data_IF_228541701606
#
_entry.id   IF_228541701606
#
_cell.length_a   1.000
_cell.length_b   1.000
_cell.length_c   1.000
_cell.angle_alpha   90.00
_cell.angle_beta   90.00
_cell.angle_gamma   90.00
#
_symmetry.space_group_name_H-M   'P 1'
#
loop_
_entity.id
_entity.type
_entity.pdbx_description
1 polymer ?
#
# COMPACT_ATOMS: atom_id res chain seq x y z
N UNK A 1 -31.56 -25.81 -32.78
CA UNK A 1 -30.81 -27.01 -33.33
C UNK A 1 -30.27 -27.80 -32.73
N UNK A 2 -30.73 -29.48 -32.70
CA UNK A 2 -30.47 -30.50 -31.78
C UNK A 2 -29.10 -30.55 -30.98
N UNK A 3 -28.76 -30.93 -29.98
CA UNK A 3 -28.10 -31.87 -29.27
C UNK A 3 -28.32 -32.67 -29.40
N UNK A 4 -27.22 -34.22 -29.33
CA UNK A 4 -27.81 -35.48 -29.35
C UNK A 4 -26.45 -36.17 -28.56
N UNK A 5 -26.66 -36.08 -27.43
CA UNK A 5 -26.21 -37.29 -26.53
C UNK A 5 -27.36 -37.79 -25.55
N UNK A 6 -27.67 -39.08 -26.01
CA UNK A 6 -28.34 -40.65 -25.26
C UNK A 6 -28.01 -41.53 -26.47
N UNK A 7 -27.37 -42.70 -25.63
CA UNK A 7 -27.39 -44.06 -25.99
C UNK A 7 -25.78 -44.76 -26.41
N UNK A 8 -25.95 -45.17 -24.70
CA UNK A 8 -25.07 -46.04 -24.69
C UNK A 8 -25.38 -46.97 -23.38
N UNK A 9 -26.35 -47.70 -22.71
CA UNK A 9 -26.24 -48.32 -21.59
C UNK A 9 -27.34 -49.71 -22.35
N UNK A 10 -26.41 -50.64 -22.58
CA UNK A 10 -27.05 -52.24 -23.08
C UNK A 10 -26.10 -53.57 -23.14
N UNK A 11 -25.92 -54.16 -22.35
CA UNK A 11 -25.40 -55.52 -22.70
C UNK A 11 -23.75 -55.67 -22.07
N UNK A 12 -23.84 -56.84 -21.00
CA UNK A 12 -23.18 -57.89 -21.06
C UNK A 12 -23.68 -58.71 -19.69
N UNK A 13 -24.55 -59.56 -19.74
CA UNK A 13 -24.69 -60.50 -18.94
C UNK A 13 -24.03 -61.76 -19.21
N UNK A 14 -23.26 -61.75 -18.41
CA UNK A 14 -22.51 -63.29 -18.40
C UNK A 14 -22.56 -64.37 -17.35
N UNK A 15 -22.86 -65.55 -17.33
CA UNK A 15 -23.49 -66.61 -16.47
C UNK A 15 -21.72 -66.98 -16.06
N UNK A 16 -21.27 -66.85 -14.96
CA UNK A 16 -20.65 -67.81 -13.59
C UNK A 16 -20.70 -69.57 -13.68
N UNK A 17 -19.40 -70.04 -13.97
CA UNK A 17 -19.52 -71.53 -13.53
C UNK A 17 -19.51 -72.04 -12.17
N UNK A 18 -20.53 -72.70 -11.54
CA UNK A 18 -20.30 -73.41 -10.25
C UNK A 18 -19.34 -74.38 -10.36
N UNK A 19 -18.64 -74.18 -9.45
CA UNK A 19 -17.66 -75.16 -8.40
C UNK A 19 -18.03 -75.43 -6.93
N UNK A 20 -18.42 -76.66 -7.49
CA UNK A 20 -18.60 -77.47 -5.94
C UNK A 20 -17.61 -77.86 -5.27
N UNK A 21 -16.79 -77.02 -4.11
CA UNK A 21 -15.99 -77.83 -3.67
C UNK A 21 -16.72 -78.84 -2.25
N UNK A 22 -15.96 -79.71 -1.64
CA UNK A 22 -16.53 -80.77 -0.95
C UNK A 22 -15.52 -79.57 0.39
N UNK A 23 -16.29 -79.66 1.68
CA UNK A 23 -15.62 -79.47 2.70
C UNK A 23 -14.71 -80.42 3.52
N UNK A 24 -14.39 -80.07 3.84
CA UNK A 24 -13.38 -81.06 4.53
C UNK A 24 -13.22 -80.80 5.86
N UNK A 25 -13.32 -81.26 7.14
CA UNK A 25 -13.37 -81.27 8.56
C UNK A 25 -11.91 -80.87 9.03
N UNK A 26 -11.75 -79.68 8.67
CA UNK A 26 -9.90 -79.77 9.41
C UNK A 26 -9.80 -79.44 11.14
N UNK A 27 -9.04 -79.92 11.65
CA UNK A 27 -9.41 -79.71 12.80
C UNK A 27 -8.69 -78.66 13.78
N UNK A 28 -9.75 -77.93 14.61
CA UNK A 28 -8.62 -76.90 15.44
C UNK A 28 -7.61 -77.35 15.85
N UNK A 29 -6.47 -77.00 15.23
CA UNK A 29 -4.85 -76.66 16.58
C UNK A 29 -4.88 -75.81 17.38
N UNK A 30 -4.52 -75.64 18.75
CA UNK A 30 -5.18 -74.99 19.97
C UNK A 30 -3.61 -74.45 19.92
N UNK A 31 -3.79 -73.10 20.31
CA UNK A 31 -2.49 -72.68 20.00
C UNK A 31 -2.39 -72.62 21.30
N UNK A 32 -0.67 -73.03 20.85
CA UNK A 32 0.78 -73.28 22.46
C UNK A 32 0.29 -72.21 23.28
N UNK A 33 0.41 -71.79 24.70
CA UNK A 33 0.85 -70.49 24.97
C UNK A 33 1.38 -69.51 25.06
N UNK A 34 2.43 -70.24 24.13
CA UNK A 34 3.96 -68.98 23.61
C UNK A 34 3.31 -67.82 22.41
N UNK A 35 2.42 -68.70 21.46
CA UNK A 35 1.75 -68.15 20.24
C UNK A 35 0.52 -66.92 20.84
N UNK A 36 -0.12 -67.18 22.20
CA UNK A 36 -0.77 -66.40 22.31
C UNK A 36 -0.18 -64.88 22.76
N UNK A 37 0.97 -64.96 23.49
CA UNK A 37 1.27 -63.94 23.98
C UNK A 37 2.15 -62.92 22.53
N UNK A 38 2.47 -63.69 21.75
CA UNK A 38 3.29 -63.03 20.28
C UNK A 38 1.98 -62.33 20.01
N UNK A 39 0.46 -62.84 19.36
CA UNK A 39 -0.37 -62.23 19.18
C UNK A 39 -0.73 -60.90 19.81
N UNK A 40 -0.96 -61.23 21.55
CA UNK A 40 -1.38 -60.10 22.04
C UNK A 40 -0.76 -58.78 21.99
N UNK A 41 0.96 -59.28 21.86
CA UNK A 41 2.22 -58.37 21.47
C UNK A 41 1.90 -57.56 20.47
N UNK A 42 1.47 -58.00 19.29
CA UNK A 42 1.26 -57.89 18.00
C UNK A 42 -0.10 -56.68 18.37
N UNK A 43 -1.10 -57.04 18.63
CA UNK A 43 -2.46 -56.10 18.52
C UNK A 43 -2.29 -55.42 19.52
N UNK A 44 -1.64 -55.14 20.62
CA UNK A 44 -1.26 -54.13 21.46
C UNK A 44 -0.52 -53.07 20.53
N UNK A 45 0.69 -53.42 19.81
CA UNK A 45 1.18 -52.31 19.06
C UNK A 45 1.00 -52.17 18.01
N UNK A 46 -0.26 -52.51 17.47
CA UNK A 46 -1.26 -52.00 16.44
C UNK A 46 -2.16 -51.16 17.03
N UNK A 47 -2.70 -51.32 18.02
CA UNK A 47 -3.91 -50.72 18.91
C UNK A 47 -2.87 -49.08 19.64
N UNK A 48 -1.70 -49.29 19.77
CA UNK A 48 -1.00 -47.79 20.35
C UNK A 48 -0.29 -46.88 18.52
N UNK A 49 0.06 -47.79 17.34
CA UNK A 49 -0.24 -47.19 16.42
C UNK A 49 -1.03 -46.62 15.65
N UNK A 50 -2.19 -47.15 15.74
CA UNK A 50 -3.56 -46.67 15.28
C UNK A 50 -4.07 -45.53 16.47
N UNK A 51 -3.80 -45.82 17.31
CA UNK A 51 -4.07 -44.48 18.83
C UNK A 51 -3.46 -43.43 18.21
N UNK A 52 -1.94 -43.59 17.83
CA UNK A 52 -0.93 -42.31 17.82
C UNK A 52 -1.42 -41.70 16.22
N UNK A 53 -1.99 -42.88 15.39
CA UNK A 53 -2.09 -42.06 14.24
C UNK A 53 -4.07 -41.03 14.17
N UNK A 54 -4.94 -41.37 15.11
CA UNK A 54 -6.50 -40.99 15.51
C UNK A 54 -5.58 -39.02 16.04
N UNK A 55 -4.18 -39.51 17.11
CA UNK A 55 -3.80 -38.33 17.54
C UNK A 55 -3.00 -37.10 16.95
N UNK A 56 -2.98 -37.78 15.42
CA UNK A 56 -2.38 -36.60 14.25
C UNK A 56 -3.70 -35.28 14.62
N UNK A 57 -4.29 -34.93 14.99
CA UNK A 57 -4.98 -33.75 15.60
C UNK A 57 -4.56 -32.75 14.00
N UNK A 58 -4.96 -32.98 13.12
CA UNK A 58 -5.54 -32.23 12.13
C UNK A 58 -5.59 -30.68 12.99
N UNK A 59 -5.00 -30.22 13.69
CA UNK A 59 -5.59 -28.61 13.94
C UNK A 59 -5.87 -28.35 12.54
N UNK A 60 -7.50 -28.06 12.98
CA UNK A 60 -8.10 -27.29 11.48
C UNK A 60 -7.27 -25.92 11.32
N UNK A 61 -6.74 -26.01 10.44
CA UNK A 61 -6.61 -24.80 9.16
C UNK A 61 -7.21 -23.21 9.99
N UNK A 62 -6.88 -23.08 10.55
CA UNK A 62 -8.11 -21.51 10.81
C UNK A 62 -8.11 -20.78 9.55
N UNK A 63 -8.81 -20.94 9.11
CA UNK A 63 -9.08 -19.91 7.80
C UNK A 63 -8.62 -18.82 8.12
N UNK A 64 -7.28 -17.92 7.01
CA UNK A 64 -6.68 -17.00 6.90
C UNK A 64 -7.70 -16.23 7.22
N UNK A 65 -7.37 -14.87 8.43
CA UNK A 65 -7.70 -13.48 8.30
C UNK A 65 -7.30 -12.72 7.32
N UNK A 66 -8.61 -11.79 7.05
CA UNK A 66 -8.39 -11.60 5.66
C UNK A 66 -8.51 -9.68 6.00
N UNK A 67 -7.76 -9.06 5.39
CA UNK A 67 -8.03 -7.50 5.70
C UNK A 67 -8.11 -7.01 4.19
N UNK A 68 -9.41 -6.43 3.78
CA UNK A 68 -9.89 -5.91 2.99
C UNK A 68 -8.80 -4.10 2.33
N UNK A 69 -8.01 -4.32 1.31
CA UNK A 69 -7.55 -3.01 1.47
C UNK A 69 -8.32 -2.36 -0.12
N UNK A 70 -8.48 -1.19 -0.18
CA UNK A 70 -8.89 -0.06 -0.80
C UNK A 70 -7.86 1.29 -1.22
N UNK A 71 -7.42 1.12 -2.14
CA UNK A 71 -6.71 2.13 -2.37
C UNK A 71 -6.85 3.98 -3.14
N UNK A 72 -6.73 4.36 -3.21
CA UNK A 72 -6.93 6.29 -3.37
C UNK A 72 -6.52 6.20 -5.11
N UNK A 73 -6.07 4.79 -5.42
CA UNK A 73 -5.24 4.56 -6.63
C UNK A 73 -5.57 3.89 -7.47
N UNK A 74 -5.49 3.87 -8.76
CA UNK A 74 -5.65 2.54 -9.58
C UNK A 74 -4.98 1.55 -9.89
N UNK A 75 -5.20 0.34 -9.61
CA UNK A 75 -4.34 -0.77 -9.04
C UNK A 75 -2.74 -1.11 -9.76
N UNK A 76 -2.45 -1.00 -11.05
CA UNK A 76 -1.30 -0.65 -11.66
C UNK A 76 -0.17 0.54 -11.45
N UNK A 77 -1.19 1.48 -10.84
CA UNK A 77 -0.42 2.54 -10.17
C UNK A 77 0.82 2.69 -9.54
N UNK A 78 2.62 3.33 -9.57
CA UNK A 78 3.26 3.22 -8.79
C UNK A 78 3.04 3.42 -7.61
N UNK A 79 2.04 4.53 -7.02
CA UNK A 79 1.64 4.96 -5.56
C UNK A 79 1.46 3.35 -4.93
N UNK A 80 1.01 2.34 -5.45
CA UNK A 80 0.70 1.21 -5.26
C UNK A 80 2.09 -0.08 -4.59
N UNK A 81 2.92 -0.01 -5.25
CA UNK A 81 4.43 -0.44 -5.38
C UNK A 81 4.72 -0.90 -3.76
N UNK A 82 4.52 0.22 -3.03
CA UNK A 82 4.45 -0.22 -1.07
C UNK A 82 3.44 -0.57 -0.50
N UNK A 83 2.22 -1.13 -0.82
CA UNK A 83 1.00 -1.73 -1.12
C UNK A 83 1.22 -3.23 -1.06
N UNK A 84 2.16 -3.75 -2.57
CA UNK A 84 2.21 -4.81 -3.07
C UNK A 84 3.10 -5.85 -2.35
N UNK A 85 4.37 -4.79 -2.04
CA UNK A 85 5.30 -5.48 -0.96
C UNK A 85 4.93 -5.74 0.55
N UNK A 86 4.05 -4.76 0.87
CA UNK A 86 3.16 -4.83 2.51
C UNK A 86 1.82 -5.98 2.39
N UNK A 87 1.36 -6.27 1.48
CA UNK A 87 0.90 -7.76 0.97
C UNK A 87 1.61 -8.78 0.83
N UNK A 88 2.83 -8.99 0.47
CA UNK A 88 3.56 -9.97 0.03
C UNK A 88 4.20 -10.36 1.66
N UNK A 89 4.39 -9.67 2.02
CA UNK A 89 5.64 -9.63 3.66
C UNK A 89 4.38 -10.27 4.58
N UNK A 90 3.21 -9.38 4.57
CA UNK A 90 2.09 -9.83 5.64
C UNK A 90 1.68 -11.21 5.40
N UNK A 91 1.54 -12.23 4.09
CA UNK A 91 1.64 -13.50 3.69
C UNK A 91 2.61 -14.07 4.37
N UNK A 92 3.68 -13.64 3.96
CA UNK A 92 5.31 -14.09 4.37
C UNK A 92 5.43 -14.74 5.87
N UNK A 93 5.37 -13.75 6.09
CA UNK A 93 5.61 -13.52 8.32
C UNK A 93 4.75 -14.04 8.47
N UNK A 94 3.24 -13.97 8.42
CA UNK A 94 2.01 -14.81 9.21
C UNK A 94 2.31 -16.40 8.81
N UNK A 95 2.68 -16.81 8.09
CA UNK A 95 2.73 -18.10 6.94
C UNK A 95 1.15 -18.29 6.34
N UNK A 96 0.68 -17.22 6.45
CA UNK A 96 -0.69 -17.59 5.53
C UNK A 96 -1.50 -17.12 6.22
N UNK A 97 -1.37 -16.86 7.56
CA UNK A 97 -2.82 -16.90 8.64
C UNK A 97 -3.33 -15.58 8.84
N UNK A 98 -2.71 -14.25 7.80
CA UNK A 98 -2.80 -13.16 7.74
C UNK A 98 -2.90 -13.00 5.89
N UNK A 99 -4.22 -12.32 5.40
CA UNK A 99 -4.45 -11.98 4.10
C UNK A 99 -4.65 -10.82 3.79
N UNK A 100 -4.15 -9.68 3.08
CA UNK A 100 -4.28 -8.53 2.47
C UNK A 100 -4.63 -8.55 1.26
N UNK A 101 -6.04 -8.57 0.94
CA UNK A 101 -6.82 -8.62 -0.15
C UNK A 101 -6.91 -7.48 -1.02
N UNK A 102 -7.12 -7.13 -2.12
CA UNK A 102 -7.40 -6.28 -3.28
C UNK A 102 -8.87 -5.63 -2.90
N UNK A 103 -9.54 -4.79 -2.59
CA UNK A 103 -10.70 -4.35 -2.39
C UNK A 103 -10.93 -3.15 -3.64
N UNK A 104 -10.35 -3.03 -4.57
CA UNK A 104 -10.52 -2.00 -5.62
C UNK A 104 -9.76 -0.58 -5.19
N UNK A 105 -9.97 0.09 -6.51
CA UNK A 105 -9.06 1.32 -6.27
C UNK A 105 -9.88 2.88 -6.54
N UNK A 106 -10.09 3.64 -6.83
CA UNK A 106 -10.98 4.75 -7.40
C UNK A 106 -12.01 4.40 -7.70
N UNK A 107 -12.23 3.00 -8.76
CA UNK A 107 -13.54 2.66 -9.09
C UNK A 107 -14.51 2.40 -8.41
N UNK A 108 -13.74 1.79 -6.93
CA UNK A 108 -14.69 1.10 -6.16
C UNK A 108 -14.89 2.28 -4.78
N UNK A 109 -14.26 3.02 -4.72
CA UNK A 109 -14.12 4.17 -3.92
C UNK A 109 -13.64 5.58 -4.07
N UNK A 110 -13.95 6.41 -4.63
CA UNK A 110 -13.42 7.52 -4.96
C UNK A 110 -12.95 8.55 -3.75
N UNK A 111 -10.81 8.33 -4.39
CA UNK A 111 -9.91 8.61 -3.39
C UNK A 111 -10.06 9.53 -1.93
N UNK A 112 -11.08 11.12 -2.51
CA UNK A 112 -12.33 11.77 -1.44
C UNK A 112 -12.56 11.33 -0.29
N UNK A 113 -13.27 10.19 -0.92
CA UNK A 113 -14.58 9.95 0.33
C UNK A 113 -13.69 8.26 0.64
N UNK A 114 -12.65 7.92 0.86
CA UNK A 114 -12.09 6.59 0.77
C UNK A 114 -11.42 6.55 2.85
N UNK A 115 -11.80 7.67 3.07
CA UNK A 115 -11.26 8.02 4.91
C UNK A 115 -12.83 8.02 5.63
N UNK A 116 -13.81 8.52 4.71
CA UNK A 116 -15.10 8.15 5.28
C UNK A 116 -15.48 6.52 5.21
N UNK A 117 -15.34 5.93 3.75
CA UNK A 117 -15.87 4.80 4.15
C UNK A 117 -15.07 3.69 5.10
N UNK A 118 -13.54 4.60 5.06
CA UNK A 118 -13.07 3.40 6.51
C UNK A 118 -12.88 3.51 7.62
N UNK A 119 -13.49 4.79 7.80
CA UNK A 119 -14.03 5.23 9.47
C UNK A 119 -15.29 4.37 10.06
N UNK A 120 -16.14 4.56 8.34
CA UNK A 120 -17.65 3.79 8.65
C UNK A 120 -17.60 1.87 8.60
N UNK A 121 -16.09 1.69 8.29
CA UNK A 121 -16.37 0.27 8.58
C UNK A 121 -16.56 -0.26 6.94
N UNK A 122 -16.57 0.19 6.20
CA UNK A 122 -16.87 0.07 4.73
C UNK A 122 -15.35 -1.05 4.18
N UNK A 123 -14.51 -0.25 4.59
CA UNK A 123 -13.23 -1.16 4.11
C UNK A 123 -12.22 -1.33 5.72
N UNK A 124 -11.48 -2.23 5.80
CA UNK A 124 -10.59 -2.56 6.99
C UNK A 124 -9.33 -1.71 6.60
N UNK A 125 -8.74 -1.72 5.18
CA UNK A 125 -7.28 -0.96 5.25
C UNK A 125 -7.91 -0.28 3.90
N UNK A 126 -7.14 1.43 4.16
CA UNK A 126 -7.01 2.12 3.12
C UNK A 126 -5.26 2.27 3.17
N UNK A 127 -5.16 2.78 1.62
CA UNK A 127 -4.26 2.61 1.24
C UNK A 127 -4.60 3.98 0.25
N UNK A 128 -3.85 5.49 1.04
CA UNK A 128 -4.51 6.85 0.90
C UNK A 128 -3.41 7.91 1.02
N UNK A 129 -4.04 8.91 1.13
CA UNK A 129 -2.70 10.18 1.48
C UNK A 129 -3.47 11.29 2.09
N UNK A 130 -2.40 11.81 3.11
CA UNK A 130 -3.01 12.53 4.46
C UNK A 130 -3.30 13.77 3.62
N UNK A 131 -3.55 14.01 2.62
CA UNK A 131 -3.97 15.40 2.17
C UNK A 131 -5.44 15.31 1.52
N UNK A 132 -5.90 13.72 1.81
CA UNK A 132 -7.40 13.64 1.33
C UNK A 132 -8.29 13.85 2.24
N UNK A 133 -7.36 13.96 3.78
CA UNK A 133 -7.91 13.74 5.01
C UNK A 133 -8.05 15.21 5.83
N UNK A 134 -7.48 16.31 4.92
CA UNK A 134 -7.16 17.60 5.38
C UNK A 134 -8.41 18.44 5.78
N UNK A 135 -9.57 17.90 5.15
CA UNK A 135 -11.04 18.02 5.53
C UNK A 135 -11.65 18.28 6.94
N UNK A 136 -11.31 16.58 7.32
CA UNK A 136 -11.33 16.17 8.77
C UNK A 136 -10.41 16.25 9.75
N UNK A 137 -9.24 16.51 8.91
CA UNK A 137 -7.82 16.41 10.08
C UNK A 137 -7.17 17.30 9.36
N UNK A 138 -7.01 19.02 9.72
CA UNK A 138 -6.36 19.80 9.41
C UNK A 138 -5.20 19.54 9.37
N UNK A 139 -4.01 19.29 10.35
CA UNK A 139 -2.74 19.08 10.41
C UNK A 139 -2.14 18.14 10.20
N UNK A 140 -2.38 17.29 9.86
CA UNK A 140 -1.74 16.01 8.84
C UNK A 140 -1.40 17.03 7.18
N UNK A 141 -1.88 17.98 6.80
CA UNK A 141 -1.68 18.80 5.90
C UNK A 141 -0.09 18.89 6.14
N UNK A 142 0.58 18.94 7.37
CA UNK A 142 1.85 19.08 7.65
C UNK A 142 2.79 17.98 7.69
N UNK A 143 2.05 16.49 7.21
CA UNK A 143 2.91 15.54 6.82
C UNK A 143 4.05 15.47 5.39
N UNK A 144 3.35 16.20 4.58
CA UNK A 144 4.38 16.64 3.36
C UNK A 144 5.67 17.21 3.50
N UNK A 145 5.73 18.19 4.78
CA UNK A 145 7.15 19.11 5.40
C UNK A 145 7.68 18.03 6.25
N UNK A 146 7.37 16.98 6.54
CA UNK A 146 8.23 16.46 6.92
C UNK A 146 9.75 15.44 5.88
N UNK A 147 10.64 16.60 6.47
CA UNK A 147 12.59 15.97 6.05
C UNK A 147 12.93 14.35 7.23
N UNK A 148 11.81 13.71 7.92
CA UNK A 148 12.29 12.65 8.14
C UNK A 148 12.26 11.46 7.47
N UNK A 149 13.10 10.87 7.69
CA UNK A 149 12.86 9.34 7.25
C UNK A 149 11.70 8.23 8.18
N UNK A 150 10.85 7.08 7.66
CA UNK A 150 9.57 7.23 8.60
C UNK A 150 10.50 6.41 10.36
N UNK A 151 11.99 5.89 10.15
CA UNK A 151 12.62 5.46 11.23
C UNK A 151 12.14 6.80 12.28
N UNK A 152 13.43 7.58 11.78
CA UNK A 152 13.18 8.92 12.34
C UNK A 152 11.86 9.46 12.88
N UNK A 153 10.46 9.44 12.04
CA UNK A 153 9.64 9.50 13.25
C UNK A 153 8.39 9.25 13.82
N UNK A 154 9.53 7.76 14.20
CA UNK A 154 9.03 6.97 15.07
C UNK A 154 9.68 7.12 16.03
N UNK A 155 11.20 7.36 16.09
CA UNK A 155 12.27 7.77 17.46
C UNK A 155 12.18 8.97 17.81
N UNK A 156 11.24 10.12 17.04
CA UNK A 156 10.81 11.07 17.23
C UNK A 156 9.85 11.71 17.41
N UNK A 157 8.79 10.60 17.47
CA UNK A 157 7.27 10.54 18.08
C UNK A 157 6.24 11.10 17.16
N UNK A 158 6.73 11.74 16.02
CA UNK A 158 5.80 11.77 14.87
C UNK A 158 4.81 10.69 14.30
N UNK A 159 5.32 9.47 14.57
CA UNK A 159 4.47 8.18 13.94
C UNK A 159 3.39 8.36 15.69
N UNK A 160 3.76 8.54 16.79
CA UNK A 160 2.82 8.08 17.73
C UNK A 160 1.63 9.38 17.96
N UNK A 161 2.21 10.19 17.23
CA UNK A 161 1.13 11.95 17.21
C UNK A 161 0.27 11.30 15.67
N UNK A 162 0.63 10.77 14.97
CA UNK A 162 -0.39 10.45 13.99
C UNK A 162 -1.21 9.36 14.32
N UNK A 163 -0.71 8.34 15.46
CA UNK A 163 -1.47 7.14 15.98
C UNK A 163 -2.72 7.90 16.90
N UNK A 164 -2.01 8.82 17.66
CA UNK A 164 -2.95 9.37 18.25
C UNK A 164 -4.20 10.39 17.57
N UNK A 165 -3.89 10.74 17.02
CA UNK A 165 -4.77 11.66 16.16
C UNK A 165 -5.82 11.23 14.97
N UNK A 166 -5.25 9.92 14.77
CA UNK A 166 -6.14 9.34 13.86
C UNK A 166 -6.93 8.44 14.14
N UNK A 167 -6.55 7.86 15.51
CA UNK A 167 -7.66 7.23 16.56
C UNK A 167 -8.50 8.06 16.88
N UNK A 168 -8.42 9.05 17.42
CA UNK A 168 -9.09 9.76 18.30
C UNK A 168 -10.63 10.78 17.60
N UNK A 169 -9.70 11.07 16.28
CA UNK A 169 -10.61 12.07 14.88
C UNK A 169 -11.28 11.32 13.78
N UNK A 170 -10.59 10.01 13.67
CA UNK A 170 -10.81 9.06 12.62
C UNK A 170 -11.07 8.04 12.33
N UNK A 171 -10.91 7.14 13.81
CA UNK A 171 -11.16 6.22 13.91
C UNK A 171 -11.10 4.97 13.83
N UNK A 172 -9.34 5.64 13.17
CA UNK A 172 -8.29 4.75 12.29
C UNK A 172 -7.14 4.23 13.29
N UNK A 173 -6.84 3.56 12.58
CA UNK A 173 -5.29 2.80 13.20
C UNK A 173 -4.20 3.47 12.27
N UNK A 174 -3.31 4.15 12.62
CA UNK A 174 -2.06 4.95 11.48
C UNK A 174 -0.88 3.86 11.37
N UNK A 175 -1.03 3.28 10.32
CA UNK A 175 -0.04 1.85 10.09
C UNK A 175 1.01 2.14 9.75
N UNK A 176 1.51 3.23 8.49
CA UNK A 176 2.72 3.63 8.43
C UNK A 176 2.58 4.75 7.04
N UNK A 177 3.51 5.06 6.48
CA UNK A 177 4.09 6.05 5.01
C UNK A 177 4.20 4.78 4.20
N UNK A 178 3.66 5.61 3.21
CA UNK A 178 3.42 4.26 1.77
C UNK A 178 4.77 4.69 0.60
N UNK A 179 5.00 5.59 0.76
CA UNK A 179 6.15 6.76 -0.31
C UNK A 179 6.81 6.58 0.39
N UNK A 180 8.13 6.34 1.22
CA UNK A 180 9.23 7.51 1.03
C UNK A 180 10.02 7.51 0.68
N UNK A 181 10.68 8.72 0.69
CA UNK A 181 11.86 9.43 -0.14
C UNK A 181 11.14 9.65 -1.59
N UNK A 182 9.77 9.46 -1.69
CA UNK A 182 9.31 10.04 -2.79
C UNK A 182 8.93 11.29 -3.03
N UNK A 183 9.19 12.50 -3.58
CA UNK A 183 9.12 13.99 -3.19
C UNK A 183 8.09 14.72 -4.59
N UNK A 184 7.74 15.66 -4.48
CA UNK A 184 7.41 16.65 -5.39
C UNK A 184 8.30 17.29 -5.88
N UNK A 185 8.52 17.44 -7.32
CA UNK A 185 8.89 18.99 -8.18
C UNK A 185 8.01 19.57 -9.25
N UNK A 186 8.76 21.16 -9.12
CA UNK A 186 7.81 21.67 -10.56
C UNK A 186 8.70 20.94 -11.54
N UNK A 187 7.66 21.13 -12.72
CA UNK A 187 8.06 20.51 -13.91
C UNK A 187 8.02 22.32 -15.22
N UNK A 188 8.51 22.11 -15.75
CA UNK A 188 8.15 23.31 -16.55
C UNK A 188 8.52 23.48 -18.30
N UNK A 189 7.93 24.01 -18.89
CA UNK A 189 8.04 24.02 -20.66
C UNK A 189 9.30 25.32 -21.12
N UNK A 190 9.22 26.71 -19.99
CA UNK A 190 10.19 27.27 -20.14
C UNK A 190 11.32 27.13 -18.92
N UNK A 191 12.75 28.07 -19.06
CA UNK A 191 13.95 27.45 -18.19
C UNK A 191 13.30 28.43 -16.99
N UNK A 192 13.90 28.37 -16.28
CA UNK A 192 13.86 28.96 -14.71
C UNK A 192 15.27 29.26 -13.86
N UNK A 193 15.52 30.08 -13.59
CA UNK A 193 16.82 29.70 -12.93
C UNK A 193 17.26 30.55 -11.81
N UNK A 194 15.85 31.52 -11.22
CA UNK A 194 15.91 32.10 -9.82
C UNK A 194 14.22 32.04 -9.34
N UNK A 195 13.42 32.18 -8.16
CA UNK A 195 12.28 32.88 -7.87
C UNK A 195 11.97 33.65 -8.71
N UNK A 196 12.16 34.80 -9.06
CA UNK A 196 11.95 35.34 -9.97
C UNK A 196 11.27 35.20 -10.90
N UNK A 197 11.86 34.42 -11.45
CA UNK A 197 11.04 33.63 -13.16
C UNK A 197 9.60 33.00 -12.66
N UNK A 198 9.61 32.41 -11.85
CA UNK A 198 8.13 32.12 -11.21
C UNK A 198 7.17 32.94 -11.07
N UNK A 199 7.20 34.48 -10.85
CA UNK A 199 6.44 35.66 -11.16
C UNK A 199 5.46 36.00 -12.24
N UNK A 200 4.11 35.73 -12.22
CA UNK A 200 3.13 35.72 -12.82
C UNK A 200 3.04 34.42 -14.10
N UNK A 201 4.23 33.60 -13.89
CA UNK A 201 4.02 32.51 -14.43
C UNK A 201 2.74 30.94 -14.46
N UNK A 202 1.66 30.82 -14.70
CA UNK A 202 0.72 29.85 -14.74
C UNK A 202 1.53 28.56 -14.15
N UNK A 203 0.97 28.20 -13.16
CA UNK A 203 1.59 26.88 -13.35
C UNK A 203 0.15 26.28 -12.56
N UNK A 204 -0.17 24.94 -13.10
CA UNK A 204 -0.80 23.78 -12.39
C UNK A 204 -0.65 23.74 -11.60
N UNK A 205 -1.74 23.69 -10.57
CA UNK A 205 -1.27 22.69 -9.08
C UNK A 205 -2.37 21.83 -8.72
N UNK A 206 -2.28 21.25 -7.44
CA UNK A 206 -3.19 20.67 -6.36
C UNK A 206 -3.33 21.45 -5.16
N UNK A 207 -4.49 21.19 -4.43
CA UNK A 207 -4.68 21.96 -3.18
C UNK A 207 -2.64 21.70 -2.10
N UNK A 208 -2.25 20.33 -2.83
CA UNK A 208 -1.28 19.71 -2.06
C UNK A 208 0.11 21.34 -2.10
N UNK A 209 0.26 21.83 -3.10
CA UNK A 209 1.52 22.77 -2.84
C UNK A 209 0.75 24.31 -3.70
N UNK A 210 -0.25 24.67 -3.64
CA UNK A 210 -0.77 25.80 -3.93
C UNK A 210 -0.72 27.37 -3.35
N UNK A 211 -0.42 26.66 -2.08
CA UNK A 211 0.19 28.27 -1.37
C UNK A 211 1.81 28.39 -1.62
N UNK A 212 2.40 27.54 -1.64
CA UNK A 212 3.67 27.81 -2.55
C UNK A 212 3.89 28.30 -3.79
N UNK A 213 3.09 27.85 -4.58
CA UNK A 213 2.94 28.76 -5.79
C UNK A 213 2.64 29.63 -5.49
N UNK A 214 1.73 30.43 -5.30
CA UNK A 214 1.32 31.75 -5.00
C UNK A 214 2.40 32.17 -3.96
N UNK A 215 2.72 31.88 -3.00
CA UNK A 215 4.19 32.67 -2.34
C UNK A 215 5.15 32.71 -3.11
N UNK A 216 5.54 32.63 -4.22
CA UNK A 216 6.38 32.58 -5.49
C UNK A 216 5.77 34.19 -6.28
N UNK A 217 4.57 33.92 -5.96
CA UNK A 217 3.79 35.25 -6.81
C UNK A 217 3.68 34.58 -8.50
N UNK A 218 3.95 33.31 -8.66
CA UNK A 218 2.55 32.89 -9.58
C UNK A 218 1.40 32.26 -10.06
N UNK A 219 0.84 32.22 -10.24
CA UNK A 219 -0.30 31.91 -10.98
C UNK A 219 -0.88 31.05 -10.98
N UNK A 220 -1.71 30.16 -9.87
CA UNK A 220 -1.81 28.76 -9.78
C UNK A 220 -3.05 28.48 -10.91
N UNK A 221 -3.11 27.59 -11.40
CA UNK A 221 -4.47 26.75 -12.14
C UNK A 221 -4.55 25.33 -11.67
N UNK A 222 -5.69 25.38 -10.87
CA UNK A 222 -6.51 23.82 -10.85
C UNK A 222 -6.69 23.16 -11.73
N UNK A 223 -6.23 22.42 -12.22
CA UNK A 223 -6.90 21.35 -13.51
C UNK A 223 -6.56 19.74 -13.21
N UNK A 224 -7.22 19.16 -12.81
CA UNK A 224 -6.94 17.25 -13.36
C UNK A 224 -6.15 17.23 -13.90
N UNK A 225 -5.25 15.86 -13.54
CA UNK A 225 -4.45 15.62 -14.01
C UNK A 225 -4.50 15.01 -15.51
N UNK A 226 -6.01 14.36 -16.24
CA UNK A 226 -6.37 14.35 -17.31
C UNK A 226 -6.09 15.72 -18.10
N UNK A 227 -6.07 16.76 -17.72
CA UNK A 227 -6.25 17.73 -18.65
C UNK A 227 -4.77 18.53 -18.32
N UNK A 228 -3.70 18.19 -18.27
CA UNK A 228 -2.31 18.57 -17.81
C UNK A 228 -1.56 18.35 -19.68
N UNK A 229 -1.93 17.67 -20.00
CA UNK A 229 -1.03 17.44 -21.23
C UNK A 229 -1.40 19.10 -21.79
N UNK A 230 -2.92 18.82 -22.32
CA UNK A 230 -3.71 19.90 -23.06
C UNK A 230 -3.24 21.12 -22.73
N UNK A 231 -3.35 21.51 -21.39
CA UNK A 231 -3.05 23.11 -20.95
C UNK A 231 -1.32 23.54 -20.87
N UNK A 232 -0.82 22.26 -21.59
CA UNK A 232 0.70 22.90 -21.51
C UNK A 232 0.90 22.93 -22.97
N UNK A 233 0.28 22.03 -23.83
CA UNK A 233 0.40 22.28 -25.40
C UNK A 233 0.01 23.01 -25.85
N UNK A 234 -1.41 23.82 -25.10
CA UNK A 234 -2.23 25.21 -25.47
C UNK A 234 -1.78 26.44 -24.93
N UNK A 235 -0.36 26.10 -23.79
CA UNK A 235 0.03 27.02 -23.13
C UNK A 235 -0.54 28.05 -22.13
N UNK A 236 -1.99 27.49 -21.83
CA UNK A 236 -2.74 27.42 -21.17
C UNK A 236 -1.84 28.00 -19.25
N UNK A 237 -0.72 26.48 -19.06
CA UNK A 237 -0.05 27.15 -18.21
C UNK A 237 1.50 26.51 -18.54
N UNK A 238 2.46 26.93 -17.90
CA UNK A 238 3.95 27.04 -18.52
C UNK A 238 4.74 25.89 -17.18
N UNK A 239 3.72 25.57 -16.54
CA UNK A 239 4.63 24.88 -15.48
C UNK A 239 3.44 23.86 -14.64
N UNK A 240 3.57 22.98 -14.15
CA UNK A 240 3.48 22.16 -13.03
C UNK A 240 4.17 21.40 -11.93
N UNK A 241 3.08 20.98 -10.44
CA UNK A 241 3.76 20.16 -9.65
C UNK A 241 3.49 18.78 -9.49
N UNK A 242 4.40 17.78 -9.79
CA UNK A 242 3.92 16.56 -9.85
C UNK A 242 5.06 15.72 -8.92
N UNK A 243 4.90 14.48 -9.16
CA UNK A 243 5.93 13.58 -7.73
C UNK A 243 6.87 13.67 -8.54
N UNK A 244 8.03 13.31 -8.54
CA UNK A 244 9.40 13.17 -8.93
C UNK A 244 9.12 12.06 -9.79
N UNK A 245 8.08 11.25 -10.02
CA UNK A 245 8.26 9.65 -10.79
C UNK A 245 6.71 9.99 -11.65
N UNK A 246 6.58 8.91 -12.70
CA UNK A 246 5.59 9.00 -13.30
C UNK A 246 5.15 9.99 -14.05
N UNK A 247 5.00 11.35 -15.08
CA UNK A 247 5.49 11.96 -16.06
C UNK A 247 4.79 11.43 -17.71
N UNK A 248 5.70 10.20 -17.63
CA UNK A 248 5.80 9.89 -18.78
C UNK A 248 4.32 8.65 -18.74
N UNK A 249 4.27 8.20 -17.77
CA UNK A 249 2.95 7.38 -17.47
C UNK A 249 1.28 8.14 -17.84
N UNK A 250 1.71 9.94 -18.10
CA UNK A 250 0.15 10.32 -18.50
C UNK A 250 0.89 11.12 -20.00
N UNK A 251 2.11 10.91 -20.55
CA UNK A 251 2.44 11.40 -22.22
C UNK A 251 3.43 12.68 -21.76
N UNK A 252 2.94 13.27 -20.41
CA UNK A 252 3.78 14.67 -20.09
C UNK A 252 4.73 15.06 -20.65
N UNK A 253 5.80 14.37 -20.76
CA UNK A 253 6.97 14.17 -20.88
C UNK A 253 6.97 14.76 -22.34
N UNK A 254 6.59 14.01 -23.27
CA UNK A 254 6.49 15.12 -24.24
C UNK A 254 6.28 16.12 -24.44
N UNK A 255 5.61 16.95 -23.51
CA UNK A 255 5.12 18.80 -23.53
C UNK A 255 6.59 19.04 -22.36
N UNK A 256 6.86 18.50 -21.39
CA UNK A 256 7.74 19.11 -20.83
C UNK A 256 8.92 19.26 -20.84
N UNK A 257 9.84 20.33 -20.25
CA UNK A 257 11.07 20.56 -21.19
C UNK A 257 12.26 20.61 -19.68
N UNK A 258 11.90 21.10 -18.53
CA UNK A 258 12.54 21.32 -17.72
C UNK A 258 12.00 20.75 -16.08
N UNK A 259 13.03 20.04 -15.18
CA UNK A 259 12.52 19.74 -13.82
C UNK A 259 13.45 20.55 -13.36
N UNK A 260 12.48 21.35 -11.81
CA UNK A 260 12.92 22.56 -10.94
C UNK A 260 13.38 21.46 -10.18
N UNK A 261 15.03 21.38 -9.86
CA UNK A 261 15.41 20.76 -8.51
C UNK A 261 16.10 22.35 -7.58
N UNK A 262 15.92 22.26 -6.03
CA UNK A 262 15.54 20.89 -5.21
C UNK A 262 14.24 20.50 -5.34
N UNK A 263 13.71 19.40 -5.41
CA UNK A 263 12.46 18.70 -4.71
C UNK A 263 12.01 19.57 -3.53
N UNK A 264 10.85 20.09 -3.50
CA UNK A 264 10.44 20.35 -2.14
C UNK A 264 9.38 19.69 -1.11
N UNK A 265 8.30 19.03 -1.62
CA UNK A 265 7.38 18.21 -0.56
C UNK A 265 8.07 16.79 -0.51
N UNK A 266 7.14 16.36 0.37
CA UNK A 266 7.57 14.59 0.31
C UNK A 266 5.97 14.24 -0.14
N UNK A 267 5.63 13.32 -1.13
CA UNK A 267 4.69 12.30 -1.18
C UNK A 267 4.13 11.70 -0.11
N UNK A 268 2.65 12.30 -0.02
CA UNK A 268 2.27 11.76 1.89
C UNK A 268 1.29 10.48 1.49
N UNK A 269 1.58 9.45 0.82
CA UNK A 269 0.88 8.36 0.73
C UNK A 269 1.25 7.46 2.08
N UNK A 270 0.09 6.92 2.69
CA UNK A 270 0.21 5.99 3.64
C UNK A 270 -0.90 5.16 4.08
N UNK A 271 -0.60 4.13 4.85
CA UNK A 271 -1.90 3.38 5.16
C UNK A 271 -2.51 3.45 6.46
N UNK A 272 -3.78 3.23 6.23
CA UNK A 272 -4.45 3.55 7.76
C UNK A 272 -5.47 2.43 7.71
N UNK A 273 -5.79 1.69 8.98
CA UNK A 273 -6.54 0.38 9.16
C UNK A 273 -8.00 1.11 10.18
N UNK A 274 -8.98 0.73 9.30
CA UNK A 274 -10.35 1.08 10.54
C UNK A 274 -10.08 0.41 12.29
N UNK A 275 -10.46 0.77 12.99
CA UNK A 275 -9.76 0.76 14.19
C UNK A 275 -10.37 -0.54 14.46
N UNK A 276 -11.78 -0.62 14.67
CA UNK A 276 -12.67 -2.12 14.54
C UNK A 276 -12.08 -3.48 13.91
N UNK A 277 -11.81 -3.01 13.07
CA UNK A 277 -11.14 -3.64 11.88
C UNK A 277 -9.31 -4.53 12.72
N UNK A 278 -8.80 -3.67 12.98
CA UNK A 278 -7.58 -3.50 13.76
C UNK A 278 -7.52 -4.50 14.88
N UNK A 279 -8.70 -4.16 15.90
CA UNK A 279 -8.81 -4.57 17.13
C UNK A 279 -9.03 -6.00 17.47
N UNK A 280 -9.79 -6.47 16.05
CA UNK A 280 -10.80 -7.49 15.73
C UNK A 280 -9.06 -8.66 15.39
N UNK A 281 -8.07 -8.58 14.94
CA UNK A 281 -6.85 -9.13 14.82
C UNK A 281 -6.15 -9.53 15.93
N UNK A 282 -5.88 -10.90 15.96
CA UNK A 282 -5.21 -11.30 16.90
C UNK A 282 -3.80 -10.42 16.82
N UNK A 283 -3.68 -10.28 18.56
CA UNK A 283 -1.84 -9.28 18.77
C UNK A 283 -1.18 -9.81 17.84
N UNK A 284 -0.63 -11.19 18.00
CA UNK A 284 0.24 -11.72 16.81
C UNK A 284 0.22 -11.22 15.53
N UNK A 285 -0.90 -11.30 14.96
CA UNK A 285 -1.19 -10.55 13.46
C UNK A 285 -0.83 -9.23 13.88
N UNK A 286 -1.69 -8.33 14.32
CA UNK A 286 -1.24 -7.16 14.87
C UNK A 286 0.10 -6.90 14.18
N UNK A 287 1.04 -7.59 15.49
CA UNK A 287 2.25 -7.49 15.62
C UNK A 287 3.30 -7.56 14.16
N UNK A 288 2.98 -8.69 13.27
CA UNK A 288 3.25 -8.68 11.61
C UNK A 288 2.87 -7.72 10.92
N UNK A 289 1.91 -6.53 11.15
CA UNK A 289 1.43 -6.35 10.28
C UNK A 289 2.03 -5.11 10.39
N UNK A 290 2.28 -4.58 11.26
CA UNK A 290 3.07 -3.19 12.16
C UNK A 290 4.94 -3.49 11.62
N UNK A 291 5.53 -5.21 11.50
CA UNK A 291 6.93 -5.13 11.66
C UNK A 291 6.72 -5.78 10.38
N UNK A 292 5.91 -5.84 9.57
CA UNK A 292 5.90 -5.95 7.97
C UNK A 292 5.79 -4.18 7.21
N UNK A 293 5.02 -3.23 8.09
CA UNK A 293 5.28 -2.05 7.54
C UNK A 293 6.42 -1.23 7.93
N UNK A 294 6.95 -1.26 8.80
CA UNK A 294 8.00 -1.22 9.12
C UNK A 294 9.43 -1.22 8.08
N UNK A 295 9.42 -2.40 7.81
CA UNK A 295 10.56 -3.09 7.07
C UNK A 295 10.24 -2.67 5.08
N UNK A 296 8.86 -2.74 5.09
CA UNK A 296 8.21 -2.01 3.51
C UNK A 296 8.66 -0.40 3.99
N UNK A 297 8.45 0.06 4.71
CA UNK A 297 8.94 1.59 4.72
C UNK A 297 10.89 1.70 4.55
N UNK A 298 11.33 0.75 4.92
CA UNK A 298 13.16 1.09 4.65
C UNK A 298 12.92 0.60 2.88
N UNK A 299 12.37 -0.67 2.39
CA UNK A 299 12.41 -1.40 0.93
C UNK A 299 12.16 -0.35 0.38
N UNK A 300 11.29 0.26 0.34
CA UNK A 300 10.11 1.45 -0.17
C UNK A 300 10.89 2.69 -0.60
N UNK A 301 11.69 3.03 0.51
CA UNK A 301 12.65 4.10 0.13
C UNK A 301 13.59 4.04 -0.64
N UNK A 302 14.52 2.81 -0.81
CA UNK A 302 15.20 2.25 -1.75
C UNK A 302 14.50 2.21 -3.22
N UNK A 303 13.41 1.56 -2.98
CA UNK A 303 12.87 1.17 -4.40
C UNK A 303 12.68 2.11 -5.26
N UNK A 304 11.94 3.63 -4.50
CA UNK A 304 11.44 4.73 -4.97
C UNK A 304 12.78 5.19 -5.83
N UNK A 305 13.75 5.57 -4.84
CA UNK A 305 14.96 6.14 -4.85
C UNK A 305 15.73 5.41 -6.84
N UNK A 306 15.10 3.92 -6.66
CA UNK A 306 15.63 3.76 -7.93
C UNK A 306 15.17 3.81 -8.92
N UNK A 307 13.55 3.83 -9.00
CA UNK A 307 12.58 4.16 -10.06
C UNK A 307 13.00 5.70 -10.22
N UNK A 308 13.22 6.72 -9.04
CA UNK A 308 13.06 7.78 -9.39
C UNK A 308 14.45 8.16 -10.78
N UNK A 309 15.45 7.09 -10.32
CA UNK A 309 16.92 7.73 -10.80
C UNK A 309 16.73 7.26 -12.13
N UNK A 310 16.21 6.19 -12.09
CA UNK A 310 15.88 5.33 -13.38
C UNK A 310 14.63 6.28 -15.03
N UNK A 311 13.85 7.06 -13.97
CA UNK A 311 12.79 7.99 -14.74
C UNK A 311 13.40 8.83 -15.24
N UNK A 312 14.72 9.50 -14.12
CA UNK A 312 15.43 10.99 -14.60
C UNK A 312 16.13 10.39 -16.02
N UNK A 313 16.96 9.24 -15.95
CA UNK A 313 17.28 8.62 -17.25
C UNK A 313 16.35 8.79 -18.56
N UNK A 314 15.68 7.94 -18.05
CA UNK A 314 14.91 8.23 -19.24
C UNK A 314 13.89 9.45 -19.44
N UNK A 315 14.02 10.55 -18.55
CA UNK A 315 13.29 11.90 -19.40
C UNK A 315 14.79 12.76 -19.74
N UNK A 316 15.42 12.34 -19.71
CA UNK A 316 17.30 13.12 -19.94
C UNK A 316 17.30 12.76 -21.51
N UNK A 317 16.99 11.39 -21.57
CA UNK A 317 17.23 10.46 -23.35
C UNK A 317 16.16 11.39 -23.99
N UNK A 318 14.55 11.46 -23.51
CA UNK A 318 13.38 12.59 -24.46
C UNK A 318 13.67 13.83 -24.49
N UNK A 319 15.01 14.17 -23.59
CA UNK A 319 15.30 16.10 -24.09
C UNK A 319 14.68 16.85 -22.63
N UNK A 320 14.51 15.98 -21.32
CA UNK A 320 13.71 16.84 -20.44
C UNK A 320 15.39 17.27 -19.87
N UNK A 321 15.56 18.56 -19.50
CA UNK A 321 16.60 18.63 -18.60
C UNK A 321 16.34 19.16 -17.24
N UNK A 322 17.39 18.72 -16.58
CA UNK A 322 17.21 19.44 -14.73
C UNK A 322 17.69 20.79 -14.74
N UNK A 323 17.40 21.73 -14.15
CA UNK A 323 17.90 23.04 -13.87
C UNK A 323 17.90 22.80 -12.08
N UNK A 324 19.68 22.84 -11.41
CA UNK A 324 20.02 23.21 -10.29
C UNK A 324 19.52 24.51 -10.26
N UNK A 325 18.76 25.15 -9.32
CA UNK A 325 18.71 26.51 -8.73
C UNK A 325 20.19 26.76 -8.30
N UNK A 326 20.51 27.69 -8.26
CA UNK A 326 22.11 28.55 -7.66
C UNK A 326 21.44 27.75 -6.31
N UNK A 327 22.67 28.08 -5.17
CA UNK A 327 22.56 27.61 -3.87
C UNK A 327 21.67 27.90 -2.99
N UNK A 328 21.73 30.13 -2.95
CA UNK A 328 20.98 30.84 -2.44
C UNK A 328 19.74 30.83 -3.06
N UNK A 329 19.23 31.03 -4.21
CA UNK A 329 17.66 30.60 -4.49
C UNK A 329 17.33 29.28 -4.39
N UNK A 330 17.99 28.25 -4.18
CA UNK A 330 17.20 26.86 -3.96
C UNK A 330 16.85 27.49 -2.26
N UNK A 331 17.63 27.68 -1.59
CA UNK A 331 17.56 27.69 0.14
C UNK A 331 16.20 28.75 -0.04
N UNK A 332 16.25 29.93 -0.75
CA UNK A 332 14.79 30.65 -0.73
C UNK A 332 13.54 29.81 -0.73
N UNK A 333 14.21 29.29 -2.23
CA UNK A 333 13.08 28.01 -2.38
C UNK A 333 12.38 27.38 -1.65
N UNK A 334 13.17 26.71 -0.96
CA UNK A 334 12.42 25.57 -0.19
C UNK A 334 11.48 26.38 1.26
N UNK A 335 12.81 27.36 1.88
CA UNK A 335 12.10 28.37 2.49
C UNK A 335 10.69 28.60 2.26
N UNK A 336 10.29 29.28 1.08
CA UNK A 336 9.18 29.65 0.63
C UNK A 336 8.14 28.44 0.42
N UNK A 337 8.50 27.45 0.00
CA UNK A 337 7.81 26.19 0.19
C UNK A 337 7.03 25.97 1.39
N UNK A 338 7.77 25.61 2.69
CA UNK A 338 7.59 25.03 3.85
C UNK A 338 7.17 26.05 4.72
N UNK A 339 7.60 27.64 4.48
CA UNK A 339 6.89 28.61 5.29
C UNK A 339 5.32 28.65 4.82
N UNK A 340 5.06 28.88 3.76
CA UNK A 340 4.00 29.11 2.67
C UNK A 340 2.81 27.90 3.28
N UNK A 341 3.12 26.40 3.78
CA UNK A 341 2.45 25.95 4.05
C UNK A 341 2.31 25.51 5.45
N UNK A 342 3.52 25.84 6.19
CA UNK A 342 3.17 25.76 7.71
C UNK A 342 2.56 26.87 8.29
N UNK A 343 2.51 28.15 7.54
CA UNK A 343 1.28 29.13 7.39
C UNK A 343 -0.20 28.79 7.07
N UNK A 344 -0.43 27.73 6.43
CA UNK A 344 -1.58 26.87 5.70
C UNK A 344 -1.97 26.14 7.34
N UNK A 345 -1.31 25.61 7.69
CA UNK A 345 -1.31 24.16 9.13
C UNK A 345 -1.81 25.26 9.66
N UNK A 346 -1.11 25.94 10.12
CA UNK A 346 -1.02 26.89 11.51
C UNK A 346 -2.42 27.56 11.46
N UNK A 347 -2.42 27.86 10.64
CA UNK A 347 -4.19 28.89 10.46
C UNK A 347 -5.16 27.86 10.55
N UNK A 348 -5.33 26.50 9.86
CA UNK A 348 -6.21 25.33 10.22
C UNK A 348 -6.18 24.59 10.93
N UNK A 349 -5.13 24.89 11.64
CA UNK A 349 -5.06 23.63 13.05
C UNK A 349 -4.22 24.67 14.16
N UNK A 350 -4.67 25.35 14.73
CA UNK A 350 -4.06 26.33 15.75
C UNK A 350 -3.51 25.39 17.07
N UNK A 351 -4.40 24.32 17.24
CA UNK A 351 -3.97 23.16 18.77
C UNK A 351 -2.76 22.61 18.16
N UNK A 352 -2.72 21.81 17.05
CA UNK A 352 -2.25 20.81 16.62
C UNK A 352 -0.96 20.97 16.14
N UNK A 353 -0.98 22.02 15.02
CA UNK A 353 -0.38 22.83 14.16
C UNK A 353 1.14 22.63 14.28
N UNK A 354 1.25 23.81 15.95
CA UNK A 354 2.61 23.80 16.55
C UNK A 354 3.11 22.59 17.02
N UNK A 355 2.54 21.50 17.05
CA UNK A 355 2.75 20.55 18.36
C UNK A 355 3.53 19.41 16.72
N UNK A 356 2.62 19.53 15.92
CA UNK A 356 3.36 18.91 14.87
C UNK A 356 4.48 19.43 13.89
N UNK A 357 4.81 21.00 13.77
CA UNK A 357 5.83 21.47 13.41
C UNK A 357 7.29 21.42 14.35
N UNK A 358 6.77 21.36 15.81
CA UNK A 358 8.33 21.20 16.24
C UNK A 358 8.42 19.72 16.47
N UNK A 359 7.66 18.78 16.11
CA UNK A 359 8.16 17.05 16.14
C UNK A 359 9.17 17.18 15.07
N UNK A 360 8.46 17.76 13.81
CA UNK A 360 9.63 17.61 12.21
C UNK A 360 10.74 18.47 11.96
N UNK A 361 10.58 19.18 13.26
CA UNK A 361 11.96 20.30 13.37
C UNK A 361 12.74 19.75 14.36
N UNK A 362 12.77 18.83 14.70
CA UNK A 362 13.50 18.17 15.71
C UNK A 362 14.73 16.84 14.96
#
# INVERSE_FOLDING_TARGET
>A
MNCPWNDRVRAMSGQAPGVTGTISEGGIKTMTPRNKSVVLIGLLTCLVIAVAFLFSVSTPALAAEKVKVVSAWAQNNKMNDALWMLQKKVKEKSNGDLEITWGGGPEAIPASQLVEALRNGVVDLAWTAHTYNVAQLPVVEGAKLSKLTPAQEREKGVFAFYQDVYQKKLNAYYLGRGTPGLTYNLYTTVPVKSLADFKGMSIRVTPAYKAFVEAMGAAPVATDPGEVFTALERNMVKGYGWPSLGISDFGWDAVTKFIIEPAFYQVDVMAIANINAWNKLPKNLQDVLNASMQEVEKEAYQHFGKLISEDRENLKKKGVQEIKLPADEAAKYLETAYEASWKEVLKKDPQMGPQLRDLLSK
#
